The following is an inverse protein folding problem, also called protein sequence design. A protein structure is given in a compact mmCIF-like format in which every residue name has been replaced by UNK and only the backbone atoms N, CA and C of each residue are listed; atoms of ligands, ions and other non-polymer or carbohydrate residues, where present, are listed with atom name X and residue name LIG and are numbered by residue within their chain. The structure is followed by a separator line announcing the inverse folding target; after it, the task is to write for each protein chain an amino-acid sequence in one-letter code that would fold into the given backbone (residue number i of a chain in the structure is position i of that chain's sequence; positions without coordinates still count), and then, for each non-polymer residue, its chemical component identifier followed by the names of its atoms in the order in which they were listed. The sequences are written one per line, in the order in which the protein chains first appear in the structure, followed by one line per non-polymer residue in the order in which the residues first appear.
data_IF_040865608663
#
_entry.id   IF_040865608663
#
_cell.length_a   1.000
_cell.length_b   1.000
_cell.length_c   1.000
_cell.angle_alpha   90.00
_cell.angle_beta   90.00
_cell.angle_gamma   90.00
#
_symmetry.space_group_name_H-M   'P 1'
#
loop_
_entity.id
_entity.type
_entity.pdbx_description
1 polymer ?
#
# COMPACT_ATOMS: atom_id res chain seq x y z
N UNK A 1 9.05 21.72 -4.31
CA UNK A 1 9.15 21.77 -2.87
C UNK A 1 8.73 19.88 -3.18
N UNK A 2 9.69 18.81 -2.13
CA UNK A 2 9.18 17.59 -1.93
C UNK A 2 9.02 17.30 -1.13
N UNK A 3 8.01 16.88 -0.77
CA UNK A 3 7.28 15.97 1.08
C UNK A 3 7.59 14.61 0.88
N UNK A 4 8.12 14.08 1.87
CA UNK A 4 8.25 12.93 2.06
C UNK A 4 7.47 12.34 3.29
N UNK A 5 6.21 11.18 2.95
CA UNK A 5 5.87 10.53 4.26
C UNK A 5 6.43 9.09 4.35
N UNK A 6 6.24 8.44 5.67
CA UNK A 6 6.51 7.23 5.53
C UNK A 6 5.33 6.67 5.65
N UNK A 7 4.68 5.44 4.82
CA UNK A 7 3.67 4.34 5.03
C UNK A 7 3.23 4.09 6.24
N UNK A 8 2.10 3.59 6.61
CA UNK A 8 1.30 3.12 7.30
C UNK A 8 1.24 1.82 7.61
N UNK A 9 1.57 0.80 8.72
CA UNK A 9 1.05 -0.69 8.49
C UNK A 9 -0.39 -0.82 8.41
N UNK A 10 -1.52 -0.16 8.56
CA UNK A 10 -3.14 -0.25 8.80
C UNK A 10 -3.22 0.14 7.24
N UNK A 11 -3.62 -0.61 6.25
CA UNK A 11 -3.98 -0.50 5.06
C UNK A 11 -5.38 -0.72 4.72
N UNK A 12 -6.17 0.23 3.72
CA UNK A 12 -7.86 0.50 3.21
C UNK A 12 -7.77 0.04 1.92
N UNK A 13 -8.41 -0.78 1.46
CA UNK A 13 -8.61 -0.72 0.58
C UNK A 13 -10.22 0.62 -0.07
N UNK A 14 -9.77 1.27 -1.13
CA UNK A 14 -11.02 1.79 -1.33
C UNK A 14 -11.02 1.91 -2.95
N UNK A 15 -11.99 1.23 -3.44
CA UNK A 15 -11.81 1.40 -5.36
C UNK A 15 -13.25 2.70 -5.71
N UNK A 16 -14.01 3.17 -4.72
CA UNK A 16 -14.86 3.74 -5.18
C UNK A 16 -14.38 5.27 -5.22
N UNK A 17 -13.36 5.83 -4.27
CA UNK A 17 -13.60 7.43 -4.27
C UNK A 17 -12.59 8.22 -5.20
N UNK A 18 -11.69 7.82 -5.87
CA UNK A 18 -10.90 8.08 -7.01
C UNK A 18 -9.55 7.12 -7.67
N UNK A 19 -10.17 7.14 -8.85
CA UNK A 19 -8.52 6.00 -9.71
C UNK A 19 -7.23 6.18 -9.74
N UNK A 20 -6.76 5.14 -9.65
CA UNK A 20 -5.04 5.51 -9.49
C UNK A 20 -5.21 6.47 -11.25
N UNK A 21 -4.06 7.05 -10.83
CA UNK A 21 -3.68 7.76 -12.14
C UNK A 21 -2.61 7.25 -12.71
N UNK A 22 -1.97 5.73 -12.27
CA UNK A 22 -1.03 5.30 -12.92
C UNK A 22 -0.67 4.16 -11.84
N UNK A 23 0.45 3.28 -12.52
CA UNK A 23 1.02 2.60 -11.75
C UNK A 23 2.28 2.89 -11.13
N UNK A 24 2.87 2.45 -10.12
CA UNK A 24 4.28 2.94 -9.32
C UNK A 24 5.49 2.46 -10.32
N UNK A 25 6.29 3.43 -10.44
CA UNK A 25 7.26 3.82 -11.60
C UNK A 25 7.94 2.40 -11.60
N UNK A 26 8.64 2.30 -9.91
CA UNK A 26 9.20 0.87 -9.54
C UNK A 26 8.53 -0.69 -10.06
N UNK A 27 7.28 -0.68 -10.63
CA UNK A 27 6.10 -2.14 -10.31
C UNK A 27 7.43 -3.18 -10.72
N UNK A 28 8.46 -3.57 -11.60
CA UNK A 28 9.26 -4.46 -11.69
C UNK A 28 10.16 -4.49 -10.61
N UNK A 29 10.58 -3.70 -9.90
CA UNK A 29 11.03 -4.21 -8.72
C UNK A 29 10.51 -4.45 -7.29
N UNK A 30 9.15 -4.38 -7.69
CA UNK A 30 7.86 -5.02 -6.75
C UNK A 30 7.31 -6.27 -6.68
N UNK A 31 7.88 -6.48 -8.14
CA UNK A 31 7.61 -8.28 -8.80
C UNK A 31 8.83 -8.69 -8.11
N UNK A 32 10.26 -8.45 -8.05
CA UNK A 32 11.13 -9.45 -7.31
C UNK A 32 11.17 -9.40 -6.35
N UNK A 33 10.59 -8.44 -5.50
CA UNK A 33 10.54 -8.68 -3.91
C UNK A 33 9.53 -9.97 -3.79
N UNK A 34 7.89 -9.69 -4.80
CA UNK A 34 6.93 -10.18 -4.44
C UNK A 34 7.36 -11.54 -4.74
N UNK A 35 8.36 -11.92 -5.54
CA UNK A 35 8.81 -13.24 -6.40
C UNK A 35 9.40 -13.77 -4.74
N UNK A 36 10.59 -13.29 -4.22
CA UNK A 36 11.43 -13.56 -3.14
C UNK A 36 10.64 -13.61 -1.55
N UNK A 37 9.54 -13.07 -1.73
CA UNK A 37 8.48 -13.11 -0.62
C UNK A 37 7.88 -14.63 -0.59
N UNK A 38 7.33 -14.56 -2.01
CA UNK A 38 6.76 -15.85 -2.22
C UNK A 38 7.57 -17.68 -2.30
N UNK A 39 8.63 -17.24 -2.09
CA UNK A 39 9.56 -18.42 -1.70
C UNK A 39 9.54 -18.73 -0.54
N UNK A 40 9.19 -17.83 0.34
CA UNK A 40 9.13 -18.25 2.33
C UNK A 40 7.91 -19.06 2.39
N UNK A 41 8.63 -19.73 3.72
CA UNK A 41 7.01 -19.95 4.63
C UNK A 41 6.96 -19.19 5.34
N UNK A 42 5.45 -19.43 5.85
CA UNK A 42 4.67 -18.83 6.69
C UNK A 42 5.72 -18.14 8.37
N UNK A 43 6.23 -19.16 8.33
CA UNK A 43 7.05 -18.87 9.76
C UNK A 43 8.28 -18.18 9.62
N UNK A 44 8.76 -18.50 8.68
CA UNK A 44 9.93 -17.43 7.47
C UNK A 44 9.31 -15.73 7.36
N UNK A 45 8.05 -15.45 6.61
CA UNK A 45 7.28 -14.34 6.72
C UNK A 45 7.21 -13.74 7.93
N UNK A 46 6.83 -14.93 9.34
CA UNK A 46 6.69 -13.92 10.42
C UNK A 46 7.56 -13.74 11.47
N UNK A 47 8.56 -14.28 11.40
CA UNK A 47 9.77 -13.71 11.57
C UNK A 47 10.32 -12.31 11.05
N UNK A 48 10.52 -12.29 9.94
CA UNK A 48 10.79 -11.30 8.96
C UNK A 48 10.39 -10.48 9.41
N UNK A 49 8.48 -10.19 9.52
CA UNK A 49 7.56 -9.27 9.94
C UNK A 49 7.38 -8.38 10.98
N UNK A 50 8.19 -9.44 12.24
CA UNK A 50 8.24 -9.73 13.21
C UNK A 50 7.05 -9.30 13.91
N UNK A 51 5.69 -10.08 13.41
CA UNK A 51 4.02 -9.96 13.55
C UNK A 51 3.77 -10.80 13.98
N UNK A 52 2.25 -10.76 15.14
CA UNK A 52 1.45 -11.65 15.52
C UNK A 52 1.16 -13.04 14.61
N UNK A 53 0.78 -14.15 14.80
CA UNK A 53 -0.07 -15.20 13.91
C UNK A 53 -1.08 -14.32 12.96
N UNK A 54 -2.29 -13.64 14.08
CA UNK A 54 -3.50 -13.66 13.17
C UNK A 54 -2.93 -12.55 11.86
N UNK A 55 -1.58 -11.82 12.10
CA UNK A 55 -1.33 -10.70 10.82
C UNK A 55 -0.39 -11.39 10.11
N UNK A 56 0.34 -11.99 10.35
CA UNK A 56 0.82 -13.51 9.41
C UNK A 56 0.26 -14.18 8.39
N UNK A 57 -0.59 -14.65 8.93
CA UNK A 57 -2.04 -15.41 8.11
C UNK A 57 -2.44 -14.57 7.12
N UNK A 58 -2.94 -13.51 7.40
CA UNK A 58 -3.49 -12.39 6.91
C UNK A 58 -2.54 -11.94 5.81
N UNK A 59 -1.65 -11.66 5.64
CA UNK A 59 -0.18 -11.14 4.87
C UNK A 59 0.41 -12.40 4.03
N UNK A 60 -0.18 -13.44 4.58
CA UNK A 60 0.74 -14.99 3.57
C UNK A 60 -0.32 -15.11 2.73
N UNK A 61 -1.26 -14.99 3.14
CA UNK A 61 -2.76 -15.30 2.20
C UNK A 61 -2.91 -13.65 0.96
N UNK A 62 -2.07 -12.94 1.62
CA UNK A 62 -2.40 -11.51 0.91
C UNK A 62 -1.75 -11.64 -0.46
N UNK A 63 -0.58 -12.17 -0.03
CA UNK A 63 1.21 -12.05 -1.02
C UNK A 63 0.57 -13.48 -1.68
N UNK A 64 0.01 -14.49 -1.61
CA UNK A 64 -0.11 -15.43 -2.12
C UNK A 64 -1.05 -15.33 -3.72
N UNK A 65 -2.27 -14.16 -3.17
CA UNK A 65 -3.19 -14.03 -3.73
C UNK A 65 -3.52 -12.47 -4.33
N UNK A 66 -2.47 -11.75 -4.37
CA UNK A 66 -2.37 -10.29 -4.79
C UNK A 66 -2.02 -9.85 -6.49
N UNK A 67 -3.23 -9.35 -6.66
CA UNK A 67 -2.89 -8.58 -8.22
C UNK A 67 -2.47 -7.58 -7.93
N UNK A 68 -1.52 -6.84 -8.41
CA UNK A 68 -0.59 -5.51 -8.65
C UNK A 68 -0.93 -4.79 -10.06
N UNK A 69 -1.86 -5.35 -10.90
CA UNK A 69 -2.30 -4.58 -11.88
C UNK A 69 -4.01 -3.81 -11.86
N UNK A 70 -5.02 -4.69 -10.87
CA UNK A 70 -6.37 -4.12 -11.08
C UNK A 70 -6.63 -4.27 -9.62
N UNK A 71 -7.79 -3.74 -9.52
CA UNK A 71 -8.49 -3.13 -8.20
C UNK A 71 -7.90 -2.34 -7.50
N UNK A 72 -6.93 -1.50 -7.96
CA UNK A 72 -5.86 -0.55 -6.99
C UNK A 72 -6.80 0.48 -6.15
N UNK A 73 -6.23 0.79 -5.22
CA UNK A 73 -6.59 1.77 -4.14
C UNK A 73 -5.19 2.86 -4.35
N UNK A 74 -5.49 4.12 -4.59
CA UNK A 74 -4.53 5.58 -4.80
C UNK A 74 -3.68 5.23 -3.54
N UNK A 75 -2.28 5.39 -3.36
CA UNK A 75 -1.59 5.12 -2.52
C UNK A 75 -1.80 6.08 -1.26
N UNK A 76 -2.05 7.42 -1.52
CA UNK A 76 -2.65 8.26 -0.57
C UNK A 76 -3.78 8.15 -0.16
N UNK A 77 -4.87 7.10 -0.32
CA UNK A 77 -6.12 6.76 0.17
C UNK A 77 -5.85 5.15 1.35
N UNK A 78 -4.83 4.51 0.54
CA UNK A 78 -4.32 3.25 1.06
C UNK A 78 -3.59 2.98 1.79
N UNK A 79 -3.59 4.23 3.17
CA UNK A 79 -2.82 4.22 4.19
C UNK A 79 -3.51 4.80 5.21
N UNK A 80 -3.78 4.02 7.04
CA UNK A 80 -4.25 4.38 7.73
C UNK A 80 -3.17 4.75 9.31
N UNK A 81 -2.64 5.88 9.37
CA UNK A 81 -1.83 5.79 10.18
C UNK A 81 -2.11 7.35 10.68
N UNK A 82 -1.35 8.10 11.66
CA UNK A 82 -1.39 9.71 12.49
C UNK A 82 -1.14 10.48 10.91
N UNK A 83 -0.12 10.41 10.37
CA UNK A 83 -0.13 11.49 9.05
C UNK A 83 -1.33 10.99 8.60
N UNK A 84 -1.64 10.25 7.69
CA UNK A 84 -2.41 10.17 6.78
C UNK A 84 -4.25 10.73 7.62
N UNK A 85 -4.24 10.19 8.91
CA UNK A 85 -5.40 10.76 9.44
C UNK A 85 -5.63 12.28 9.66
N UNK A 86 -4.56 12.47 9.94
CA UNK A 86 -4.05 14.42 9.96
C UNK A 86 -4.24 14.99 8.47
N UNK A 87 -4.36 14.62 7.51
CA UNK A 87 -4.09 14.56 6.59
C UNK A 87 -5.35 14.87 5.75
N UNK A 88 -6.09 13.45 6.15
CA UNK A 88 -7.62 13.52 5.95
C UNK A 88 -7.55 13.39 4.47
N UNK A 89 -7.39 12.35 3.21
CA UNK A 89 -7.28 12.87 1.89
C UNK A 89 -8.67 12.09 1.18
N UNK A 90 -9.60 11.83 2.27
CA UNK A 90 -10.46 11.22 1.51
C UNK A 90 -11.71 12.14 1.36
N UNK A 91 -11.58 13.56 2.11
CA UNK A 91 -12.30 14.66 1.97
C UNK A 91 -11.33 15.92 0.80
N UNK A 92 -10.50 15.32 0.39
CA UNK A 92 -9.50 16.15 -0.62
C UNK A 92 -10.68 16.01 -1.86
N UNK A 93 -10.48 17.51 -2.74
CA UNK A 93 -10.89 17.89 -3.79
C UNK A 93 -9.62 17.92 -5.00
N UNK A 94 -10.11 17.79 -6.00
CA UNK A 94 -9.63 17.42 -7.30
C UNK A 94 -8.24 18.65 -7.17
N UNK A 95 -7.97 19.73 -6.45
CA UNK A 95 -6.91 20.64 -6.43
C UNK A 95 -6.22 20.27 -5.65
N UNK A 96 -6.32 19.53 -4.38
CA UNK A 96 -5.53 19.16 -3.39
C UNK A 96 -5.09 18.12 -4.14
N UNK A 97 -5.63 16.81 -4.40
CA UNK A 97 -5.23 15.58 -5.05
C UNK A 97 -3.92 15.97 -6.40
N UNK A 98 -3.95 16.80 -7.22
CA UNK A 98 -3.42 17.48 -8.31
C UNK A 98 -1.72 18.73 -7.35
N UNK A 99 -2.27 19.05 -6.17
CA UNK A 99 -0.47 19.22 -5.30
C UNK A 99 -0.30 18.52 -4.73
N UNK A 100 -0.69 17.31 -4.23
CA UNK A 100 0.17 16.01 -3.70
C UNK A 100 0.18 15.04 -4.89
N UNK A 101 -0.16 15.11 -5.75
CA UNK A 101 0.62 14.21 -7.26
C UNK A 101 1.80 15.07 -7.85
N UNK A 102 2.15 16.52 -7.32
CA UNK A 102 2.69 17.39 -8.52
C UNK A 102 4.61 17.68 -7.44
N UNK A 103 3.96 17.37 -5.88
CA UNK A 103 5.41 18.00 -4.79
C UNK A 103 5.13 16.91 -4.08
#
# INVERSE_FOLDING_TARGET
MKIILSPAKKMITDTDSIAPDGLPEFIDKTLEIQSWLNCKSKEELKTIWKCNEKIAELNFNRLQNMDIYHMLTPAVLSYEGIAFQYMAPSVFENSQFEYVQNH
#
